data_IF_875102936501
#
_entry.id   IF_875102936501
#
_cell.length_a   1.000
_cell.length_b   1.000
_cell.length_c   1.000
_cell.angle_alpha   90.00
_cell.angle_beta   90.00
_cell.angle_gamma   90.00
#
_symmetry.space_group_name_H-M   'P 1'
#
loop_
_entity.id
_entity.type
_entity.pdbx_description
1 polymer ?
#
# COMPACT_ATOMS: atom_id res chain seq x y z
N UNK A 1 0.87 -28.68 -7.11
CA UNK A 1 0.40 -26.73 -6.66
C UNK A 1 -0.65 -26.60 -5.94
N UNK A 2 -0.11 -25.98 -4.47
CA UNK A 2 -1.61 -25.10 -3.82
C UNK A 2 -2.50 -24.11 -5.30
N UNK A 3 -3.75 -24.51 -5.42
CA UNK A 3 -4.37 -23.42 -5.89
C UNK A 3 -5.57 -23.24 -4.43
N UNK A 4 -5.94 -21.90 -4.73
CA UNK A 4 -7.25 -21.43 -3.95
C UNK A 4 -8.24 -21.08 -4.96
N UNK A 5 -9.88 -21.24 -4.52
CA UNK A 5 -10.85 -20.44 -5.14
C UNK A 5 -11.50 -19.69 -4.28
N UNK A 6 -11.71 -18.32 -4.97
CA UNK A 6 -12.57 -17.06 -4.34
C UNK A 6 -13.25 -16.72 -5.67
N UNK A 7 -14.92 -16.53 -5.18
CA UNK A 7 -15.97 -16.95 -5.93
C UNK A 7 -15.81 -17.15 -7.39
N UNK A 8 -15.21 -18.27 -7.39
CA UNK A 8 -15.15 -18.97 -8.35
C UNK A 8 -14.18 -18.22 -9.50
N UNK A 9 -13.12 -18.18 -9.23
CA UNK A 9 -11.87 -17.79 -9.67
C UNK A 9 -10.94 -18.52 -8.83
N UNK A 10 -9.68 -19.18 -9.21
CA UNK A 10 -8.41 -19.55 -9.30
C UNK A 10 -7.31 -19.28 -9.28
N UNK A 11 -6.89 -19.33 -7.87
CA UNK A 11 -5.53 -18.61 -7.77
C UNK A 11 -4.51 -19.42 -7.29
N UNK A 12 -3.37 -18.95 -8.18
CA UNK A 12 -2.04 -19.73 -7.74
C UNK A 12 -1.33 -18.45 -6.97
N UNK A 13 0.06 -19.83 -6.25
CA UNK A 13 0.80 -19.34 -5.70
C UNK A 13 1.74 -17.92 -5.99
N UNK A 14 2.04 -17.05 -5.75
CA UNK A 14 2.51 -15.78 -6.72
C UNK A 14 3.85 -15.48 -5.76
N UNK A 15 3.52 -14.69 -4.32
CA UNK A 15 4.91 -14.06 -3.55
C UNK A 15 4.40 -15.00 -2.37
N UNK A 16 6.01 -15.66 -1.84
CA UNK A 16 5.57 -16.44 -0.69
C UNK A 16 5.68 -15.61 0.70
N UNK A 17 5.59 -16.00 1.69
CA UNK A 17 4.92 -15.03 2.85
C UNK A 17 6.67 -14.45 3.34
N UNK A 18 7.45 -15.61 3.26
CA UNK A 18 9.00 -15.71 3.32
C UNK A 18 9.19 -14.44 2.77
N UNK A 19 9.42 -14.32 1.11
CA UNK A 19 9.91 -13.17 0.52
C UNK A 19 9.35 -11.99 0.73
N UNK A 20 8.28 -11.91 0.90
CA UNK A 20 7.52 -10.63 1.75
C UNK A 20 7.74 -9.97 3.44
N UNK A 21 8.04 -11.27 4.38
CA UNK A 21 9.35 -10.74 5.41
C UNK A 21 10.06 -9.79 5.51
N UNK A 22 11.28 -11.05 4.17
CA UNK A 22 12.55 -10.58 3.94
C UNK A 22 12.35 -8.68 3.52
N UNK A 23 11.85 -8.54 2.29
CA UNK A 23 11.53 -7.39 1.77
C UNK A 23 11.16 -6.53 2.44
N UNK A 24 9.89 -6.67 3.65
CA UNK A 24 9.55 -5.95 4.70
C UNK A 24 10.76 -5.36 5.39
N UNK A 25 11.64 -6.13 5.81
CA UNK A 25 12.86 -6.34 6.80
C UNK A 25 13.75 -4.99 6.05
N UNK A 26 13.84 -5.03 4.98
CA UNK A 26 14.67 -4.23 4.09
C UNK A 26 14.02 -2.86 4.03
N UNK A 27 12.75 -2.61 3.58
CA UNK A 27 12.13 -1.64 3.46
C UNK A 27 11.89 -0.83 4.47
N UNK A 28 11.63 -1.14 6.21
CA UNK A 28 11.85 -1.20 7.80
C UNK A 28 13.27 -0.46 7.72
N UNK A 29 14.14 -1.40 7.39
CA UNK A 29 15.88 -0.77 7.25
C UNK A 29 16.03 1.14 6.42
N UNK A 30 15.59 0.72 5.52
CA UNK A 30 15.52 1.68 4.39
C UNK A 30 14.57 2.89 5.21
N UNK A 31 13.38 2.96 5.59
CA UNK A 31 13.04 4.13 6.51
C UNK A 31 13.50 4.13 7.35
N UNK A 32 13.94 3.65 8.48
CA UNK A 32 14.56 3.85 10.09
C UNK A 32 16.50 4.39 9.47
N UNK A 33 16.33 4.35 8.70
CA UNK A 33 18.01 5.15 7.73
C UNK A 33 17.56 6.65 7.46
N UNK A 34 16.43 6.64 6.60
CA UNK A 34 16.27 7.97 6.11
C UNK A 34 14.90 8.76 6.97
N UNK A 35 14.60 8.09 8.33
CA UNK A 35 13.87 9.05 9.26
C UNK A 35 14.74 9.29 10.56
N UNK A 36 15.93 8.80 10.71
CA UNK A 36 16.55 8.53 11.76
C UNK A 36 16.87 9.99 12.88
N UNK A 37 16.77 10.86 12.08
CA UNK A 37 16.40 12.01 13.07
C UNK A 37 15.38 13.05 13.42
N UNK A 38 14.50 11.80 13.67
CA UNK A 38 13.48 12.30 14.41
C UNK A 38 12.07 10.78 14.69
N UNK A 39 10.96 11.34 15.05
CA UNK A 39 9.52 10.52 15.16
C UNK A 39 9.38 10.50 13.91
N UNK A 40 9.08 9.53 12.94
CA UNK A 40 8.45 9.66 11.96
C UNK A 40 7.38 9.25 12.61
N UNK A 41 6.06 10.15 11.35
CA UNK A 41 4.39 9.19 11.56
C UNK A 41 4.39 8.43 10.39
N UNK A 42 4.04 7.47 10.78
CA UNK A 42 3.48 6.33 9.75
C UNK A 42 2.18 6.21 9.38
N UNK A 43 1.61 6.18 8.44
CA UNK A 43 0.12 6.62 8.10
C UNK A 43 0.05 5.09 7.08
N UNK A 44 -1.26 4.41 7.55
CA UNK A 44 -1.37 3.22 6.91
C UNK A 44 -3.11 3.75 6.39
N UNK A 45 -2.50 3.11 5.23
CA UNK A 45 -3.99 3.41 4.43
C UNK A 45 -5.10 2.08 4.20
N UNK A 46 -5.85 2.33 4.94
CA UNK A 46 -6.94 0.90 5.54
C UNK A 46 -8.15 0.85 3.97
N UNK A 47 -8.34 -0.49 4.16
CA UNK A 47 -8.15 -1.23 4.82
C UNK A 47 -6.56 -2.21 4.34
N UNK A 48 -6.41 -2.53 3.03
CA UNK A 48 -5.49 -2.96 2.11
C UNK A 48 -3.78 -3.08 2.96
N UNK A 49 -3.60 -1.67 3.37
CA UNK A 49 -2.17 -1.76 3.85
C UNK A 49 -1.86 -2.72 5.02
N UNK A 50 -2.99 -2.85 5.65
CA UNK A 50 -3.09 -2.83 6.95
C UNK A 50 -1.25 -4.03 7.69
N UNK A 51 -1.89 -5.01 6.86
CA UNK A 51 -0.76 -6.32 7.11
C UNK A 51 0.37 -5.33 7.00
N UNK A 52 0.91 -4.97 5.70
CA UNK A 52 2.46 -4.83 5.04
C UNK A 52 2.76 -3.26 6.12
N UNK A 53 1.91 -2.85 6.58
CA UNK A 53 2.25 -1.39 7.60
C UNK A 53 2.59 -2.01 8.94
N UNK A 54 1.20 -3.09 9.78
CA UNK A 54 1.95 -3.21 10.72
C UNK A 54 3.01 -4.33 10.71
N UNK A 55 3.53 -5.00 9.68
CA UNK A 55 4.94 -5.57 9.60
C UNK A 55 5.87 -4.51 9.48
N UNK A 56 5.77 -3.78 8.23
CA UNK A 56 6.89 -2.47 8.81
C UNK A 56 7.19 -2.20 10.09
N UNK A 57 6.07 -1.75 10.15
CA UNK A 57 6.27 -0.68 11.39
C UNK A 57 6.91 -1.64 13.12
N UNK A 58 6.61 -2.56 12.89
CA UNK A 58 7.60 -3.92 14.04
C UNK A 58 8.92 -4.28 13.85
N UNK A 59 9.46 -3.76 12.41
CA UNK A 59 10.63 -3.83 11.61
C UNK A 59 11.58 -2.42 12.12
N UNK A 60 11.21 -1.46 12.12
CA UNK A 60 11.71 -0.31 12.58
C UNK A 60 12.72 -0.20 13.56
N UNK A 61 13.61 0.05 13.54
CA UNK A 61 14.84 -0.03 14.50
C UNK A 61 14.98 1.73 14.90
N UNK A 62 13.90 2.84 14.65
CA UNK A 62 13.71 4.15 15.37
C UNK A 62 11.91 4.05 15.64
N UNK A 63 12.15 5.15 17.17
CA UNK A 63 10.75 5.57 17.34
C UNK A 63 10.11 5.99 16.29
N UNK A 64 9.12 5.35 16.31
CA UNK A 64 7.81 6.08 15.31
C UNK A 64 5.92 6.03 15.53
N UNK A 65 5.39 6.72 15.42
CA UNK A 65 3.85 6.95 15.64
C UNK A 65 3.24 5.79 14.42
N UNK A 66 2.06 5.65 14.51
CA UNK A 66 1.05 5.21 13.26
C UNK A 66 -0.42 6.10 13.85
N UNK A 67 -0.60 6.29 12.36
CA UNK A 67 -1.53 6.73 12.20
C UNK A 67 -2.86 6.03 11.08
N UNK A 68 -4.06 5.72 10.93
CA UNK A 68 -4.81 4.94 10.25
C UNK A 68 -5.60 6.35 9.27
N UNK A 69 -5.90 6.06 7.93
CA UNK A 69 -6.56 7.30 6.98
C UNK A 69 -7.49 5.97 6.30
N UNK A 70 -8.67 6.08 5.84
CA UNK A 70 -9.86 5.63 5.17
C UNK A 70 -9.94 6.33 4.07
N UNK A 71 -9.97 5.80 2.78
CA UNK A 71 -9.89 6.53 1.68
C UNK A 71 -11.25 5.63 0.59
N UNK A 72 -12.37 6.59 0.37
CA UNK A 72 -13.29 6.12 -0.50
C UNK A 72 -12.75 6.09 -1.65
N UNK A 73 -12.44 5.91 -2.84
CA UNK A 73 -12.57 6.11 -4.06
C UNK A 73 -13.65 5.67 -4.81
N UNK A 74 -14.31 7.03 -5.49
CA UNK A 74 -15.90 6.80 -6.07
C UNK A 74 -15.98 6.00 -7.24
N UNK A 75 -16.76 5.10 -7.10
CA UNK A 75 -17.10 4.31 -8.26
C UNK A 75 -18.50 5.22 -9.10
N UNK A 76 -18.36 5.34 -10.11
CA UNK A 76 -19.68 5.83 -11.27
C UNK A 76 -18.99 6.71 -12.58
N UNK A 77 -19.35 6.50 -13.49
CA UNK A 77 -18.99 6.59 -14.94
C UNK A 77 -18.21 7.88 -15.00
N UNK A 78 -18.41 8.64 -14.21
CA UNK A 78 -17.52 9.98 -14.10
C UNK A 78 -16.66 10.22 -12.95
N UNK A 79 -15.38 9.53 -13.20
CA UNK A 79 -14.65 10.45 -12.06
C UNK A 79 -14.31 11.48 -11.68
N UNK A 80 -14.76 12.46 -10.46
CA UNK A 80 -14.65 13.33 -10.28
C UNK A 80 -13.86 13.95 -9.58
N UNK A 81 -12.88 12.61 -9.64
CA UNK A 81 -11.24 13.20 -8.92
C UNK A 81 -12.07 13.35 -7.28
N UNK A 82 -12.66 13.50 -6.58
CA UNK A 82 -12.82 13.61 -5.54
C UNK A 82 -12.75 12.86 -4.55
N UNK A 83 -11.08 12.46 -4.35
CA UNK A 83 -11.38 10.71 -2.78
C UNK A 83 -12.17 11.50 -1.47
N UNK A 84 -13.07 10.92 -1.02
CA UNK A 84 -13.77 11.25 0.39
C UNK A 84 -12.65 10.63 1.42
N UNK A 85 -12.11 11.25 2.55
CA UNK A 85 -11.86 10.55 3.91
C UNK A 85 -13.37 9.74 4.39
N UNK A 86 -13.29 8.86 4.74
CA UNK A 86 -14.14 8.11 5.52
C UNK A 86 -13.48 8.13 7.07
N UNK A 87 -12.23 7.89 7.04
CA UNK A 87 -11.50 8.12 8.35
C UNK A 87 -10.41 9.09 7.48
N UNK A 88 -10.32 10.36 8.22
CA UNK A 88 -8.85 11.75 8.27
C UNK A 88 -8.01 11.52 9.10
N UNK A 89 -6.76 11.69 8.21
CA UNK A 89 -5.81 12.27 9.21
C UNK A 89 -5.63 13.82 10.64
N UNK A 90 -5.92 12.93 11.39
CA UNK A 90 -6.31 13.94 12.72
C UNK A 90 -5.05 14.83 13.32
N UNK A 91 -3.74 13.92 13.23
CA UNK A 91 -2.31 14.42 13.78
C UNK A 91 -1.80 15.56 13.16
N UNK A 92 -1.26 16.26 13.58
CA UNK A 92 -0.39 17.34 13.30
C UNK A 92 1.01 16.78 12.77
N UNK A 93 1.08 17.24 11.34
CA UNK A 93 1.93 16.67 10.50
C UNK A 93 3.08 18.01 10.46
N UNK A 94 3.45 19.11 10.59
CA UNK A 94 4.21 19.89 9.78
C UNK A 94 5.33 19.77 10.80
N UNK A 95 6.36 19.87 9.73
CA UNK A 95 7.44 19.74 10.57
C UNK A 95 8.11 17.98 10.22
N UNK A 96 7.16 17.24 10.35
CA UNK A 96 7.38 15.93 10.53
C UNK A 96 7.85 15.20 9.20
N UNK A 97 8.67 14.05 9.50
CA UNK A 97 8.78 13.03 8.93
C UNK A 97 7.40 12.52 8.62
N UNK A 98 6.55 11.93 7.12
CA UNK A 98 5.72 11.25 6.86
C UNK A 98 6.18 10.22 5.92
N UNK A 99 5.81 8.58 6.17
CA UNK A 99 5.26 7.58 5.65
C UNK A 99 4.28 7.21 5.33
N UNK A 100 3.68 7.26 4.16
CA UNK A 100 2.08 6.44 4.18
C UNK A 100 2.49 5.30 3.56
N UNK A 101 2.09 4.28 3.98
CA UNK A 101 2.25 2.73 3.42
C UNK A 101 0.88 2.10 2.68
N UNK A 102 1.18 1.67 1.41
CA UNK A 102 -0.29 1.39 0.62
C UNK A 102 -0.23 -0.14 0.41
N UNK A 103 -0.73 -1.10 0.24
CA UNK A 103 -0.98 -2.17 0.09
C UNK A 103 -0.33 -2.41 -1.99
N UNK A 104 -1.01 -1.72 -2.36
CA UNK A 104 -0.72 -1.73 -3.79
C UNK A 104 -0.90 0.18 -4.66
N UNK A 105 0.13 0.56 -5.14
CA UNK A 105 -0.02 1.47 -6.69
C UNK A 105 -0.54 1.34 -8.13
N UNK A 106 -1.40 0.98 -8.36
CA UNK A 106 -1.84 0.76 -9.89
C UNK A 106 -1.94 1.88 -10.41
N UNK A 107 -2.83 2.65 -10.75
CA UNK A 107 -3.34 3.72 -11.75
C UNK A 107 -2.35 5.06 -10.74
N UNK A 108 -2.08 5.05 -9.71
CA UNK A 108 -1.63 6.33 -8.66
C UNK A 108 -2.21 7.38 -8.58
N UNK A 109 -3.57 7.24 -8.56
CA UNK A 109 -4.53 8.71 -8.35
C UNK A 109 -4.88 8.76 -7.44
N UNK A 110 -5.46 8.20 -6.38
CA UNK A 110 -5.48 8.12 -4.88
C UNK A 110 -3.87 8.53 -4.20
N UNK A 111 -3.09 8.01 -4.38
CA UNK A 111 -1.80 8.31 -3.95
C UNK A 111 -1.45 10.26 -4.02
N UNK A 112 -1.54 10.19 -5.37
CA UNK A 112 -0.96 11.31 -5.84
C UNK A 112 -1.75 12.61 -4.90
N UNK A 113 -3.45 12.40 -5.29
CA UNK A 113 -4.17 13.38 -4.22
C UNK A 113 -3.46 13.09 -2.88
N UNK A 114 -3.30 12.08 -2.17
CA UNK A 114 -3.18 12.15 -0.63
C UNK A 114 -1.61 12.54 -0.21
N UNK A 115 -0.75 12.28 -1.53
CA UNK A 115 0.55 13.11 -0.83
C UNK A 115 0.62 14.88 -1.37
N UNK A 116 -0.26 15.09 -2.06
CA UNK A 116 -0.70 16.66 -2.31
C UNK A 116 -1.01 16.90 -1.31
N UNK A 117 -2.19 16.62 -0.77
CA UNK A 117 -2.85 16.69 0.43
C UNK A 117 -2.14 16.65 1.33
N UNK A 118 -1.28 16.02 2.11
CA UNK A 118 0.09 15.84 3.18
C UNK A 118 0.99 16.99 2.94
N UNK A 119 1.00 17.15 1.70
CA UNK A 119 2.52 18.23 1.71
C UNK A 119 1.93 19.48 1.60
N UNK A 120 0.23 19.73 1.76
CA UNK A 120 -0.43 20.98 1.83
C UNK A 120 -0.36 21.61 3.33
N UNK A 121 0.11 20.29 3.74
CA UNK A 121 0.41 20.50 5.48
C UNK A 121 1.69 20.76 6.42
N UNK A 122 2.37 21.11 5.19
CA UNK A 122 3.97 21.14 5.45
C UNK A 122 4.80 20.52 6.39
N UNK A 123 5.00 19.42 5.80
CA UNK A 123 5.24 18.45 6.79
C UNK A 123 6.83 18.59 6.29
N UNK A 124 8.31 18.15 6.85
CA UNK A 124 9.23 18.04 7.00
C UNK A 124 9.85 17.02 5.65
N UNK A 125 9.01 15.66 5.57
CA UNK A 125 8.87 14.96 4.39
C UNK A 125 7.94 14.16 4.05
N UNK A 126 7.39 14.01 2.71
CA UNK A 126 6.33 12.95 2.20
C UNK A 126 7.28 11.99 1.77
N UNK A 127 7.17 10.43 2.26
CA UNK A 127 7.58 9.50 1.26
C UNK A 127 6.72 8.38 1.56
N UNK A 128 6.64 7.45 0.27
CA UNK A 128 5.47 6.57 -0.03
C UNK A 128 6.10 5.05 -0.31
N UNK A 129 5.70 4.28 0.81
CA UNK A 129 5.97 3.03 0.76
C UNK A 129 5.10 2.37 0.27
N UNK A 130 4.92 1.50 -0.15
CA UNK A 130 4.15 0.03 -1.11
C UNK A 130 4.41 -1.00 -1.31
N UNK A 131 3.39 -2.24 -1.00
CA UNK A 131 3.98 -3.18 -1.19
C UNK A 131 4.30 -4.01 -2.26
N UNK A 132 2.97 -3.60 -3.92
CA UNK A 132 3.36 -3.97 -4.65
C UNK A 132 3.04 -2.40 -5.53
N UNK A 133 3.65 -2.14 -6.81
CA UNK A 133 3.40 -1.25 -7.90
C UNK A 133 3.04 -2.15 -9.10
N UNK A 134 2.39 -1.18 -9.30
CA UNK A 134 2.23 -1.49 -10.95
C UNK A 134 2.72 -0.73 -12.30
N UNK A 135 3.72 -0.22 -12.80
CA UNK A 135 4.21 0.85 -13.34
C UNK A 135 3.93 1.42 -14.68
N UNK A 136 3.13 0.13 -15.29
CA UNK A 136 2.22 0.06 -16.46
C UNK A 136 0.81 0.97 -16.57
N UNK A 137 0.52 0.80 -15.51
CA UNK A 137 -0.93 0.78 -14.91
C UNK A 137 -0.77 2.39 -14.62
N UNK A 138 0.58 2.74 -13.90
CA UNK A 138 0.44 4.18 -13.59
C UNK A 138 0.34 4.89 -14.41
N UNK A 139 -0.80 6.36 -14.44
CA UNK A 139 -0.99 7.55 -15.24
C UNK A 139 -0.35 8.58 -14.23
N UNK A 140 -0.47 8.43 -13.46
CA UNK A 140 0.68 9.92 -12.48
C UNK A 140 1.68 9.72 -12.50
N UNK A 141 2.78 10.22 -13.34
CA UNK A 141 4.20 10.43 -13.48
C UNK A 141 4.68 10.78 -12.50
N UNK A 142 4.08 12.33 -11.25
CA UNK A 142 5.01 12.24 -10.18
C UNK A 142 4.18 11.18 -9.07
N UNK A 143 4.30 10.00 -8.69
CA UNK A 143 3.62 9.32 -7.79
C UNK A 143 4.75 8.14 -8.08
N UNK A 144 6.23 8.59 -7.56
CA UNK A 144 7.17 7.17 -8.02
C UNK A 144 7.04 6.77 -6.26
N UNK A 145 7.09 5.43 -5.99
CA UNK A 145 6.87 5.41 -4.41
C UNK A 145 8.26 5.71 -4.07
N UNK A 146 8.92 5.95 -2.80
CA UNK A 146 10.42 5.72 -2.48
C UNK A 146 10.60 4.51 -1.68
N UNK A 147 9.93 3.77 -1.49
CA UNK A 147 10.02 2.15 -0.84
C UNK A 147 8.92 1.25 -1.62
N UNK A 148 9.13 0.63 -2.43
CA UNK A 148 8.89 -0.60 -3.20
C UNK A 148 8.92 -2.49 -2.83
N UNK A 149 8.07 -2.98 -2.11
CA UNK A 149 8.36 -4.22 -2.41
C UNK A 149 8.42 -5.14 -3.12
N UNK A 150 7.62 -5.14 -4.53
CA UNK A 150 8.05 -5.79 -5.77
C UNK A 150 7.12 -4.83 -6.74
N UNK A 151 7.51 -4.47 -7.79
CA UNK A 151 7.20 -4.24 -9.07
C UNK A 151 6.90 -5.09 -9.99
N UNK A 152 5.40 -5.07 -10.18
CA UNK A 152 4.46 -6.65 -11.06
C UNK A 152 4.04 -6.25 -12.01
N UNK A 153 3.82 -6.98 -13.49
CA UNK A 153 3.08 -6.53 -14.60
C UNK A 153 1.23 -6.12 -13.68
N UNK A 154 0.54 -5.82 -14.34
CA UNK A 154 -0.89 -5.97 -14.59
C UNK A 154 -1.47 -7.70 -14.20
N UNK A 155 -2.06 -7.49 -13.37
CA UNK A 155 -2.25 -9.31 -12.59
C UNK A 155 -3.75 -8.70 -11.64
N UNK A 156 -4.37 -9.75 -11.64
CA UNK A 156 -5.31 -9.56 -10.42
C UNK A 156 -5.04 -10.69 -9.37
N UNK A 157 -5.11 -10.15 -8.32
CA UNK A 157 -4.23 -10.63 -7.19
C UNK A 157 -4.90 -10.53 -5.79
N UNK A 158 -4.82 -10.97 -4.66
CA UNK A 158 -5.27 -11.46 -3.04
C UNK A 158 -4.40 -11.91 -2.38
N UNK A 159 -4.48 -11.77 -1.65
CA UNK A 159 -3.75 -12.10 0.03
C UNK A 159 -2.94 -10.59 0.30
N UNK A 160 -2.23 -11.01 1.89
CA UNK A 160 -1.60 -10.08 2.58
C UNK A 160 -2.18 -8.67 2.18
N UNK A 161 -3.54 -8.38 2.71
CA UNK A 161 -3.96 -7.56 3.09
C UNK A 161 -5.09 -7.29 1.63
N UNK A 162 -4.45 -7.94 0.43
CA UNK A 162 -5.32 -7.35 -0.63
C UNK A 162 -6.80 -8.11 -0.91
N UNK A 163 -7.53 -7.94 -1.27
CA UNK A 163 -9.26 -8.99 -1.13
C UNK A 163 -9.58 -9.13 -2.65
N UNK A 164 -10.58 -9.82 -2.41
CA UNK A 164 -11.96 -10.16 -3.28
C UNK A 164 -12.93 -10.06 -2.96
N UNK A 165 -13.98 -9.05 -3.04
CA UNK A 165 -15.21 -8.70 -2.16
C UNK A 165 -14.99 -8.74 -0.50
N UNK A 166 -13.99 -8.45 -0.30
CA UNK A 166 -13.39 -8.48 1.28
C UNK A 166 -12.89 -9.43 1.77
N UNK A 167 -12.78 -10.48 1.12
CA UNK A 167 -12.11 -11.88 1.18
C UNK A 167 -10.43 -11.70 0.84
N UNK A 168 -9.86 -12.83 1.52
CA UNK A 168 -8.71 -13.45 1.47
C UNK A 168 -7.55 -12.82 1.96
N UNK A 169 -8.01 -11.14 2.72
CA UNK A 169 -7.03 -10.41 2.95
C UNK A 169 -6.35 -10.93 3.95
N UNK A 170 -6.25 -12.15 5.10
CA UNK A 170 -6.27 -12.60 5.85
C UNK A 170 -4.99 -13.64 5.39
N UNK A 171 -4.52 -14.18 4.30
CA UNK A 171 -3.72 -14.73 3.35
C UNK A 171 -2.43 -14.59 3.87
N UNK A 172 -1.18 -15.86 3.98
CA UNK A 172 -0.16 -14.97 4.12
C UNK A 172 1.00 -14.90 2.94
N UNK A 173 0.28 -15.31 2.01
CA UNK A 173 1.28 -15.59 0.73
C UNK A 173 0.05 -13.85 0.35
N UNK A 174 0.99 -14.18 -1.27
CA UNK A 174 -0.14 -12.93 -2.48
C UNK A 174 0.01 -14.17 -3.50
N UNK A 175 -1.60 -14.31 -3.79
CA UNK A 175 -2.05 -15.06 -4.92
C UNK A 175 -2.23 -14.25 -5.73
N UNK A 176 -1.94 -14.91 -7.49
CA UNK A 176 -2.22 -14.03 -8.53
C UNK A 176 -3.42 -15.07 -9.37
N UNK A 177 -4.31 -14.64 -10.13
CA UNK A 177 -5.49 -15.36 -10.69
C UNK A 177 -5.02 -16.29 -11.81
N UNK A 178 -5.61 -17.78 -11.72
CA UNK A 178 -4.80 -18.10 -12.97
C UNK A 178 -5.63 -17.39 -14.28
N UNK A 179 -4.55 -17.49 -15.56
CA UNK A 179 -4.86 -17.22 -16.98
C UNK A 179 -6.51 -17.42 -17.47
N UNK A 180 -6.79 -18.85 -16.65
CA UNK A 180 -8.05 -19.10 -17.77
C UNK A 180 -9.41 -18.63 -16.89
N UNK A 181 -9.27 -17.64 -15.97
CA UNK A 181 -9.89 -17.07 -14.83
C UNK A 181 -9.57 -15.48 -15.54
N UNK A 182 -8.92 -15.34 -16.07
CA UNK A 182 -8.89 -14.02 -16.34
C UNK A 182 -9.85 -13.05 -17.11
N UNK A 183 -10.29 -14.11 -17.84
CA UNK A 183 -11.46 -13.75 -19.20
C UNK A 183 -12.40 -13.43 -18.50
N UNK A 184 -12.69 -13.70 -17.42
CA UNK A 184 -14.39 -13.89 -16.83
C UNK A 184 -14.71 -12.70 -16.24
#
# INVERSE_FOLDING_TARGET
MDRITYNGLTFRPYISASRIADRVSHIASEISTDCSGGVPLIICVLNGAFPFASDVFRNLSIDAEISFIRLRSYEGTESTGKVKEIVGLTDNIEGRDVVVIEDIIDTGRTMSKLVADLKARNPRSVRVATLLYKPESCVCADVVPDYVGFTIPPAFIIGYGLDIDGLARNLKDIWVVDAGDEEQ
#
